data_IF_644855749080
#
_entry.id   IF_644855749080
#
_cell.length_a   1.000
_cell.length_b   1.000
_cell.length_c   1.000
_cell.angle_alpha   90.00
_cell.angle_beta   90.00
_cell.angle_gamma   90.00
#
_symmetry.space_group_name_H-M   'P 1'
#
loop_
_entity.id
_entity.type
_entity.pdbx_description
1 polymer ?
#
# COMPACT_ATOMS: atom_id res chain seq x y z
N UNK A 1 24.38 2.87 3.89
CA UNK A 1 24.51 2.73 5.17
C UNK A 1 24.69 4.07 5.68
N UNK A 2 25.02 5.24 4.66
CA UNK A 2 24.72 6.66 4.37
C UNK A 2 23.36 6.87 4.67
N UNK A 3 22.23 6.23 3.51
CA UNK A 3 20.92 6.74 3.04
C UNK A 3 20.17 6.56 4.16
N UNK A 4 19.13 7.71 3.88
CA UNK A 4 18.08 7.28 4.31
C UNK A 4 16.78 6.90 4.87
N UNK A 5 15.70 6.52 5.27
CA UNK A 5 15.37 5.38 5.42
C UNK A 5 14.86 5.39 3.90
N UNK A 6 14.20 6.65 3.29
CA UNK A 6 13.52 6.91 2.12
C UNK A 6 14.15 6.24 0.86
N UNK A 7 15.69 6.79 1.26
CA UNK A 7 16.37 6.55 0.30
C UNK A 7 17.22 5.28 0.33
N UNK A 8 16.99 4.12 1.05
CA UNK A 8 17.01 2.63 1.41
C UNK A 8 16.04 2.22 0.39
N UNK A 9 14.67 2.71 0.60
CA UNK A 9 13.53 2.34 0.29
C UNK A 9 13.99 2.10 -1.56
N UNK A 10 13.96 3.28 -1.52
CA UNK A 10 14.44 3.59 -3.17
C UNK A 10 14.96 2.48 -3.86
N UNK A 11 16.39 2.40 -3.11
CA UNK A 11 17.60 1.80 -3.47
C UNK A 11 16.81 0.13 -3.92
N UNK A 12 16.04 -0.51 -2.53
CA UNK A 12 15.63 -1.66 -2.56
C UNK A 12 14.56 -1.85 -4.06
N UNK A 13 13.47 -0.96 -4.18
CA UNK A 13 12.56 -0.75 -5.42
C UNK A 13 13.47 -1.31 -6.32
N UNK A 14 14.62 -0.17 -6.89
CA UNK A 14 15.40 -0.03 -7.54
C UNK A 14 16.28 -1.89 -7.89
N UNK A 15 16.68 -2.28 -7.00
CA UNK A 15 17.10 -3.45 -6.98
C UNK A 15 16.54 -4.44 -7.44
N UNK A 16 15.06 -4.34 -7.18
CA UNK A 16 13.97 -5.69 -7.26
C UNK A 16 14.16 -5.22 -9.14
N UNK A 17 14.04 -4.10 -9.19
CA UNK A 17 13.16 -4.12 -10.84
C UNK A 17 14.57 -4.54 -11.96
N UNK A 18 16.14 -4.41 -11.63
CA UNK A 18 16.97 -4.74 -11.63
C UNK A 18 17.16 -6.11 -12.03
N UNK A 19 16.39 -7.20 -12.10
CA UNK A 19 16.08 -8.78 -12.24
C UNK A 19 14.82 -8.44 -13.24
N UNK A 20 14.35 -7.15 -13.17
CA UNK A 20 12.89 -7.20 -14.86
C UNK A 20 11.70 -8.22 -14.33
N UNK A 21 11.42 -8.10 -12.84
CA UNK A 21 10.36 -8.72 -12.93
C UNK A 21 9.04 -8.68 -14.03
N UNK A 22 8.29 -9.87 -13.34
CA UNK A 22 6.71 -9.63 -13.32
C UNK A 22 5.92 -9.30 -12.64
N UNK A 23 6.23 -9.41 -11.75
CA UNK A 23 5.52 -9.00 -10.64
C UNK A 23 6.18 -8.79 -9.27
N UNK A 24 5.74 -7.60 -8.76
CA UNK A 24 6.98 -7.21 -7.64
C UNK A 24 5.86 -6.59 -5.92
N UNK A 25 6.22 -7.45 -5.14
CA UNK A 25 5.78 -7.30 -4.11
C UNK A 25 6.43 -6.20 -3.09
N UNK A 26 5.92 -5.61 -2.27
CA UNK A 26 6.11 -4.38 -1.40
C UNK A 26 5.35 -4.62 -0.33
N UNK A 27 5.76 -4.96 0.86
CA UNK A 27 5.42 -4.73 2.12
C UNK A 27 6.03 -4.08 3.07
N UNK A 28 4.76 -3.31 3.37
CA UNK A 28 5.16 -1.99 4.32
C UNK A 28 6.58 -1.00 3.89
N UNK A 29 6.22 -0.51 2.20
CA UNK A 29 7.65 0.08 1.99
C UNK A 29 7.40 1.62 2.47
N UNK A 30 6.64 2.05 3.43
CA UNK A 30 6.77 3.18 3.91
C UNK A 30 6.62 3.16 5.59
N UNK A 31 6.84 1.78 6.22
CA UNK A 31 6.65 1.60 7.62
C UNK A 31 8.25 2.49 8.36
N UNK A 32 7.95 3.35 9.63
CA UNK A 32 8.54 3.83 10.10
C UNK A 32 9.69 5.09 9.25
N UNK A 33 8.80 5.70 8.37
CA UNK A 33 9.32 6.80 7.32
C UNK A 33 8.71 8.32 8.15
N UNK A 34 9.18 9.18 7.58
CA UNK A 34 8.53 10.82 8.12
C UNK A 34 7.62 10.55 6.85
N UNK A 35 7.05 11.65 6.95
CA UNK A 35 5.88 11.97 5.96
C UNK A 35 6.19 12.46 4.30
N UNK A 36 7.83 12.84 4.13
CA UNK A 36 8.14 13.23 3.04
C UNK A 36 8.86 12.13 2.54
N UNK A 37 9.24 11.30 3.35
CA UNK A 37 9.86 10.09 3.15
C UNK A 37 8.92 9.18 2.72
N UNK A 38 7.84 8.93 3.28
CA UNK A 38 7.09 8.28 2.44
C UNK A 38 6.05 8.96 1.08
N UNK A 39 5.98 10.49 0.99
CA UNK A 39 5.09 10.86 -0.39
C UNK A 39 6.56 10.46 -1.71
N UNK A 40 7.46 10.60 -1.29
CA UNK A 40 8.84 10.16 -2.03
C UNK A 40 8.58 8.64 -2.39
N UNK A 41 8.85 7.89 -1.74
CA UNK A 41 8.45 5.85 -1.54
C UNK A 41 7.11 5.90 -2.53
N UNK A 42 5.73 6.75 -2.16
CA UNK A 42 4.52 6.22 -2.86
C UNK A 42 4.67 7.04 -4.15
N UNK A 43 5.44 7.74 -4.80
CA UNK A 43 5.49 8.54 -5.87
C UNK A 43 6.26 7.52 -6.82
N UNK A 44 7.54 6.54 -6.62
CA UNK A 44 8.13 5.18 -6.94
C UNK A 44 6.77 4.59 -7.05
N UNK A 45 5.97 3.85 -6.48
CA UNK A 45 5.12 2.98 -6.49
C UNK A 45 3.64 3.64 -7.77
N UNK A 46 3.63 4.83 -7.48
CA UNK A 46 2.57 5.08 -8.57
C UNK A 46 3.39 5.59 -10.10
N UNK A 47 4.44 5.86 -9.99
CA UNK A 47 4.84 5.72 -11.31
C UNK A 47 5.11 4.14 -11.75
N UNK A 48 5.50 3.54 -11.10
CA UNK A 48 5.43 2.03 -11.89
C UNK A 48 4.23 1.05 -12.01
N UNK A 49 2.95 1.67 -11.35
CA UNK A 49 1.74 1.33 -12.16
C UNK A 49 1.34 2.00 -12.73
N UNK A 50 1.71 3.16 -13.83
CA UNK A 50 1.64 3.75 -14.36
C UNK A 50 2.28 3.01 -15.64
N UNK A 51 3.76 2.81 -15.44
CA UNK A 51 4.13 1.70 -16.31
C UNK A 51 3.85 0.52 -16.96
N UNK A 52 2.83 0.26 -16.05
CA UNK A 52 2.60 -1.13 -16.52
C UNK A 52 2.60 -2.33 -15.12
N UNK A 53 3.58 -1.89 -14.41
CA UNK A 53 4.13 -3.23 -13.49
C UNK A 53 3.36 -3.55 -12.50
N UNK A 54 2.86 -4.75 -12.53
CA UNK A 54 1.89 -5.54 -11.70
C UNK A 54 2.53 -5.94 -10.44
N UNK A 55 1.53 -5.30 -9.19
CA UNK A 55 2.48 -5.24 -7.56
C UNK A 55 0.94 -5.72 -7.10
N UNK A 56 1.60 -5.89 -5.71
CA UNK A 56 0.97 -6.43 -4.50
C UNK A 56 1.78 -5.51 -3.43
N UNK A 57 0.55 -4.76 -2.98
CA UNK A 57 1.19 -3.76 -1.42
C UNK A 57 0.78 -3.85 -0.85
N UNK A 58 1.18 -4.40 0.59
CA UNK A 58 0.94 -4.35 1.88
C UNK A 58 1.07 -3.23 2.61
N UNK A 59 -0.20 -2.17 2.72
CA UNK A 59 0.41 -1.08 3.05
C UNK A 59 -0.62 -0.68 4.59
N UNK A 60 -0.22 -0.02 5.33
CA UNK A 60 -1.44 1.05 6.52
C UNK A 60 -1.49 2.47 5.69
N UNK A 61 -1.00 2.50 4.61
CA UNK A 61 -1.68 3.98 3.95
C UNK A 61 -2.99 3.79 3.11
N UNK A 62 -3.99 3.83 3.60
CA UNK A 62 -5.07 4.03 3.14
C UNK A 62 -5.51 4.89 1.90
N UNK A 63 -5.36 5.96 2.26
CA UNK A 63 -5.24 6.85 1.29
C UNK A 63 -4.68 6.70 0.23
N UNK A 64 -3.77 5.99 -0.02
CA UNK A 64 -2.74 5.87 -1.42
C UNK A 64 -3.10 4.80 -2.02
N UNK A 65 -4.22 3.35 -0.96
CA UNK A 65 -4.37 2.58 -1.67
C UNK A 65 -6.34 2.88 -2.10
N UNK A 66 -6.58 3.38 -1.54
CA UNK A 66 -7.73 4.05 -2.14
C UNK A 66 -8.13 4.99 -3.32
N UNK A 67 -6.53 5.34 -3.58
CA UNK A 67 -6.47 6.32 -4.56
C UNK A 67 -6.04 5.34 -5.94
N UNK A 68 -4.94 4.20 -5.82
CA UNK A 68 -4.29 3.44 -6.77
C UNK A 68 -4.54 2.23 -7.08
N UNK A 69 -4.89 1.70 -5.87
CA UNK A 69 -5.53 0.21 -6.40
C UNK A 69 -6.35 -0.02 -7.05
N UNK A 70 -6.36 -1.18 -7.77
CA UNK A 70 -7.22 -1.69 -8.87
C UNK A 70 -8.07 -2.68 -8.11
N UNK A 71 -7.55 -3.33 -6.98
CA UNK A 71 -8.34 -3.92 -6.25
C UNK A 71 -7.69 -4.15 -5.17
N UNK A 72 -8.64 -4.25 -3.94
CA UNK A 72 -8.23 -4.68 -2.60
C UNK A 72 -8.49 -5.80 -1.74
N UNK A 73 -7.81 -6.34 -0.86
CA UNK A 73 -8.01 -7.27 0.14
C UNK A 73 -7.41 -7.10 1.24
N UNK A 74 -8.81 -7.39 2.17
CA UNK A 74 -8.96 -6.87 3.16
C UNK A 74 -8.51 -8.39 4.27
N UNK A 75 -7.49 -8.38 4.90
CA UNK A 75 -7.14 -9.46 5.58
C UNK A 75 -7.86 -9.76 7.29
N UNK A 76 -7.65 -10.97 7.54
CA UNK A 76 -8.46 -10.99 9.19
C UNK A 76 -7.80 -11.94 9.79
N UNK A 77 -7.22 -12.19 10.77
CA UNK A 77 -7.04 -13.40 11.26
C UNK A 77 -6.58 -14.34 10.45
N UNK A 78 -5.28 -13.94 9.26
CA UNK A 78 -4.95 -14.85 8.96
C UNK A 78 -5.38 -15.28 7.32
N UNK A 79 -6.63 -14.92 7.35
CA UNK A 79 -7.10 -14.94 6.06
C UNK A 79 -7.85 -14.06 5.21
N UNK A 80 -8.13 -13.99 4.03
CA UNK A 80 -8.89 -13.19 3.51
C UNK A 80 -10.40 -12.99 3.69
N UNK A 81 -10.91 -11.91 4.68
CA UNK A 81 -12.38 -11.58 4.88
C UNK A 81 -13.06 -10.97 4.10
N UNK A 82 -12.40 -9.97 3.11
CA UNK A 82 -13.17 -9.60 1.91
C UNK A 82 -12.43 -8.78 1.29
N UNK A 83 -12.80 -8.85 -0.03
CA UNK A 83 -12.33 -8.54 -1.23
C UNK A 83 -13.18 -7.47 -1.94
N UNK A 84 -12.03 -6.62 -2.70
CA UNK A 84 -13.44 -6.00 -4.08
C UNK A 84 -12.18 -4.31 -4.71
N UNK A 85 -13.08 -3.27 -5.05
CA UNK A 85 -12.70 -2.30 -6.20
C UNK A 85 -12.61 -1.36 -4.48
N UNK A 86 -11.81 -0.65 -4.44
CA UNK A 86 -11.32 0.45 -3.67
C UNK A 86 -12.38 0.85 -3.06
N UNK A 87 -13.70 1.55 -4.20
CA UNK A 87 -15.00 2.18 -3.76
C UNK A 87 -15.76 1.08 -2.61
N UNK A 88 -15.91 -0.11 -3.29
CA UNK A 88 -16.38 -1.31 -2.57
C UNK A 88 -15.95 -1.48 -1.41
N UNK A 89 -14.51 -1.77 -1.01
CA UNK A 89 -13.95 -1.79 0.16
C UNK A 89 -13.75 -0.13 1.11
N UNK A 90 -13.95 0.94 0.74
CA UNK A 90 -13.75 1.79 1.90
C UNK A 90 -15.06 3.07 1.78
N UNK A 91 -15.76 2.59 0.68
CA UNK A 91 -17.07 3.14 0.30
C UNK A 91 -18.54 2.09 1.13
N UNK A 92 -18.50 1.05 0.50
CA UNK A 92 -19.57 0.39 1.11
C UNK A 92 -19.34 -0.97 1.59
N UNK A 93 -18.13 -0.93 3.17
CA UNK A 93 -17.74 -2.58 3.60
C UNK A 93 -18.86 -3.13 4.02
N UNK A 94 -18.83 -4.56 3.58
CA UNK A 94 -19.97 -5.49 3.92
C UNK A 94 -19.75 -5.76 4.69
N UNK A 95 -18.73 -6.48 5.51
CA UNK A 95 -18.35 -6.75 6.50
C UNK A 95 -18.09 -6.17 8.05
N UNK A 96 -18.54 -6.56 9.02
CA UNK A 96 -18.44 -6.30 10.35
C UNK A 96 -17.16 -6.03 10.66
N UNK A 97 -15.76 -6.82 10.14
CA UNK A 97 -14.58 -6.84 10.65
C UNK A 97 -13.95 -5.79 9.75
N UNK A 98 -14.46 -5.32 8.92
CA UNK A 98 -14.02 -4.50 7.83
C UNK A 98 -14.60 -3.00 8.10
N UNK A 99 -15.94 -2.57 8.87
CA UNK A 99 -16.21 -1.81 8.93
C UNK A 99 -15.83 -1.59 10.23
N UNK A 100 -15.39 -2.26 11.43
CA UNK A 100 -14.84 -1.97 12.59
C UNK A 100 -13.47 -1.65 12.46
N UNK A 101 -12.80 -1.73 11.34
CA UNK A 101 -11.30 -1.32 10.92
C UNK A 101 -11.12 0.04 10.50
N UNK A 102 -12.66 0.03 9.13
CA UNK A 102 -12.29 1.50 8.78
C UNK A 102 -12.27 2.45 9.84
N UNK A 103 -13.65 2.16 10.73
CA UNK A 103 -13.96 3.34 11.31
C UNK A 103 -13.22 3.95 12.62
N UNK A 104 -12.10 2.71 12.58
CA UNK A 104 -10.78 3.21 14.22
C UNK A 104 -9.55 4.02 13.62
N UNK A 105 -9.61 3.62 12.08
CA UNK A 105 -9.12 4.47 10.88
C UNK A 105 -9.19 5.87 11.07
N UNK A 106 -10.65 5.87 11.11
CA UNK A 106 -11.04 7.18 10.82
C UNK A 106 -10.68 8.06 11.97
N UNK A 107 -11.19 7.48 12.86
CA UNK A 107 -10.92 7.99 14.41
C UNK A 107 -10.01 8.58 14.86
N UNK A 108 -8.60 7.92 14.29
CA UNK A 108 -7.16 7.89 14.14
C UNK A 108 -7.01 9.06 13.32
N UNK A 109 -7.69 9.64 12.58
CA UNK A 109 -7.27 10.84 11.48
C UNK A 109 -6.70 9.91 10.53
N UNK A 110 -6.79 8.89 9.98
CA UNK A 110 -5.71 8.23 9.05
C UNK A 110 -6.53 7.54 7.80
N UNK A 111 -7.26 8.00 7.86
CA UNK A 111 -8.32 7.65 6.58
C UNK A 111 -9.02 8.73 6.39
#
# INVERSE_FOLDING_TARGET
DRLSGGQQQRVAIIRSLAVNPRLLLLDEVTSALDPVLVNEVLSIVRYLKQDGMTMVLATHEMGFAKRIADSVVFLHNGSIRESGSPKEIFETPKTPELRSFLWALHEAGRL
#
